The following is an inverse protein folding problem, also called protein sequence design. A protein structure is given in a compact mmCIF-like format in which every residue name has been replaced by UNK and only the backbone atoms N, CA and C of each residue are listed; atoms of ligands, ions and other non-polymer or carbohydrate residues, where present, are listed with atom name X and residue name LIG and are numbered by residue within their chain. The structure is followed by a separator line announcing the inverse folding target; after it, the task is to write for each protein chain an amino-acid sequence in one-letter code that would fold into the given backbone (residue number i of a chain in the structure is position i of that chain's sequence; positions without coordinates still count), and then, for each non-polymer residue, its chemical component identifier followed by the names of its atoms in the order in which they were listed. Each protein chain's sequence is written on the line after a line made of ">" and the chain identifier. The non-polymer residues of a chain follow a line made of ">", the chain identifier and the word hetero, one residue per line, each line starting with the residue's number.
data_IF_996345581200
#
_entry.id   IF_996345581200
#
_cell.length_a   1.000
_cell.length_b   1.000
_cell.length_c   1.000
_cell.angle_alpha   90.00
_cell.angle_beta   90.00
_cell.angle_gamma   90.00
#
_symmetry.space_group_name_H-M   'P 1'
#
loop_
_entity.id
_entity.type
_entity.pdbx_description
1 polymer ?
#
# COMPACT_ATOMS: atom_id res chain seq x y z
N UNK A 1 -28.15 11.22 3.51
CA UNK A 1 -27.21 11.57 2.89
C UNK A 1 -26.62 12.46 4.21
N UNK A 2 -25.38 12.66 4.57
CA UNK A 2 -24.70 13.37 5.42
C UNK A 2 -22.99 14.37 5.20
N UNK A 3 -22.93 15.25 5.94
CA UNK A 3 -22.04 15.78 5.52
C UNK A 3 -20.12 14.89 5.15
N UNK A 4 -19.68 15.29 4.84
CA UNK A 4 -18.15 14.85 4.78
C UNK A 4 -17.37 16.24 4.37
N UNK A 5 -16.17 16.62 4.71
CA UNK A 5 -15.53 17.58 4.74
C UNK A 5 -14.11 17.26 4.36
N UNK A 6 -13.90 16.40 4.06
CA UNK A 6 -12.69 15.46 4.00
C UNK A 6 -11.29 16.44 4.53
N UNK A 7 -11.20 16.86 6.06
CA UNK A 7 -10.62 17.97 6.03
C UNK A 7 -8.85 17.39 6.04
N UNK A 8 -7.72 17.94 5.34
CA UNK A 8 -6.49 17.76 5.51
C UNK A 8 -6.01 19.06 6.37
N UNK A 9 -6.22 19.99 6.63
CA UNK A 9 -5.13 20.82 7.22
C UNK A 9 -5.93 21.64 8.34
N UNK A 10 -5.95 22.50 9.47
CA UNK A 10 -6.59 23.24 10.18
C UNK A 10 -7.37 24.54 9.77
N UNK A 11 -6.72 25.17 9.40
CA UNK A 11 -6.97 26.69 8.78
C UNK A 11 -6.89 27.48 7.53
N UNK A 12 -7.27 27.74 6.83
CA UNK A 12 -7.06 28.40 5.17
C UNK A 12 -5.39 29.04 5.59
N UNK A 13 -5.07 29.48 6.36
CA UNK A 13 -3.89 30.20 6.46
C UNK A 13 -2.52 29.02 6.39
N UNK A 14 -3.31 27.65 6.74
CA UNK A 14 -2.04 26.46 6.88
C UNK A 14 -2.25 25.72 5.20
N UNK A 15 -2.67 26.27 4.42
CA UNK A 15 -3.16 25.47 2.93
C UNK A 15 -1.38 25.40 2.76
N UNK A 16 -0.54 26.77 2.90
CA UNK A 16 1.22 26.45 2.13
C UNK A 16 2.22 25.27 2.95
N UNK A 17 1.39 25.26 4.36
CA UNK A 17 2.29 24.36 5.00
C UNK A 17 1.62 22.69 4.15
N UNK A 18 0.43 22.80 4.06
CA UNK A 18 -0.20 21.29 3.53
C UNK A 18 0.70 21.09 2.12
N UNK A 19 0.65 21.98 1.45
CA UNK A 19 1.18 21.98 0.17
C UNK A 19 2.80 21.85 0.29
N UNK A 20 3.86 22.77 0.71
CA UNK A 20 4.92 22.11 1.39
C UNK A 20 5.09 20.74 1.44
N UNK A 21 4.21 20.28 2.59
CA UNK A 21 4.70 19.09 2.66
C UNK A 21 3.90 17.74 1.40
N UNK A 22 2.45 17.89 0.67
CA UNK A 22 2.64 17.50 0.01
C UNK A 22 3.99 17.66 -1.38
N UNK A 23 4.41 18.09 -1.39
CA UNK A 23 5.36 18.41 -2.91
C UNK A 23 6.75 18.19 -1.97
N UNK A 24 7.41 18.15 -1.16
CA UNK A 24 8.15 18.00 -0.47
C UNK A 24 9.47 16.58 -1.07
N UNK A 25 8.71 15.84 -1.34
CA UNK A 25 9.00 14.44 -1.90
C UNK A 25 9.51 14.26 -2.93
N UNK A 26 8.05 14.71 -3.65
CA UNK A 26 7.33 14.30 -5.53
C UNK A 26 7.52 15.37 -6.25
N UNK A 27 8.27 16.90 -6.13
CA UNK A 27 8.21 17.76 -6.88
C UNK A 27 7.08 18.56 -7.49
N UNK A 28 6.61 19.51 -8.48
CA UNK A 28 5.72 20.03 -8.32
C UNK A 28 4.08 18.88 -8.77
N UNK A 29 3.22 19.13 -7.56
CA UNK A 29 2.34 18.55 -8.14
C UNK A 29 1.04 19.48 -7.99
N UNK A 30 0.29 19.29 -8.78
CA UNK A 30 -0.68 20.29 -9.03
C UNK A 30 -1.93 20.08 -7.73
N UNK A 31 -2.11 20.56 -7.01
CA UNK A 31 -2.72 20.45 -5.61
C UNK A 31 -3.85 21.39 -5.25
N UNK A 32 -3.40 22.73 -5.87
CA UNK A 32 -3.55 23.88 -5.53
C UNK A 32 -4.84 23.91 -5.87
N UNK A 33 -6.05 23.24 -6.82
CA UNK A 33 -7.44 23.07 -6.77
C UNK A 33 -8.36 22.46 -6.06
N UNK A 34 -7.69 20.75 -5.57
CA UNK A 34 -8.06 19.93 -5.02
C UNK A 34 -8.14 20.38 -3.48
N UNK A 35 -6.96 20.69 -2.96
CA UNK A 35 -7.23 21.03 -1.32
C UNK A 35 -7.60 22.16 -1.08
N UNK A 36 -8.18 23.11 -2.08
CA UNK A 36 -9.11 24.51 -1.55
C UNK A 36 -9.56 25.02 -0.35
N UNK A 37 -10.14 23.70 -0.14
CA UNK A 37 -11.70 23.97 0.85
C UNK A 37 -11.43 22.50 1.32
N UNK A 38 -10.38 22.06 1.98
CA UNK A 38 -10.37 20.83 2.53
C UNK A 38 -9.86 21.10 3.95
N UNK A 39 -10.28 22.60 4.76
CA UNK A 39 -9.86 22.85 5.70
C UNK A 39 -11.12 22.22 6.85
N UNK A 40 -10.60 22.96 7.86
CA UNK A 40 -11.76 22.56 9.35
C UNK A 40 -12.60 23.66 9.37
N UNK A 41 -13.96 23.49 8.73
CA UNK A 41 -14.77 24.34 8.36
C UNK A 41 -15.90 24.63 9.47
N UNK A 42 -16.11 26.08 9.49
CA UNK A 42 -17.33 25.51 10.47
C UNK A 42 -19.05 25.35 9.61
N UNK A 43 -20.22 24.89 10.43
CA UNK A 43 -21.20 24.74 10.12
C UNK A 43 -21.59 25.65 9.22
N UNK A 44 -21.31 27.33 9.30
CA UNK A 44 -21.80 27.86 8.15
C UNK A 44 -20.79 28.27 6.85
N UNK A 45 -19.30 27.96 7.09
CA UNK A 45 -18.82 27.86 6.21
C UNK A 45 -18.99 26.96 4.87
N UNK A 46 -19.45 25.69 5.81
CA UNK A 46 -20.00 24.15 4.73
C UNK A 46 -21.63 24.59 4.35
N UNK A 47 -22.27 25.33 4.51
CA UNK A 47 -23.35 25.67 4.40
C UNK A 47 -23.55 26.64 2.82
N UNK A 48 -22.49 28.04 2.89
CA UNK A 48 -22.74 28.76 2.32
C UNK A 48 -21.27 27.94 0.93
N UNK A 49 -20.62 26.91 1.20
CA UNK A 49 -20.13 26.33 0.25
C UNK A 49 -21.16 25.55 -0.66
N UNK A 50 -21.65 24.47 0.02
CA UNK A 50 -22.74 23.58 -0.32
C UNK A 50 -24.11 24.19 -1.06
N UNK A 51 -24.37 25.63 -0.71
CA UNK A 51 -25.18 26.80 -1.51
C UNK A 51 -24.74 26.74 -3.02
N UNK A 52 -23.89 26.90 -3.27
CA UNK A 52 -23.12 26.71 -4.99
C UNK A 52 -23.36 25.73 -5.81
N UNK A 53 -23.60 24.39 -5.14
CA UNK A 53 -24.00 23.21 -5.85
C UNK A 53 -25.73 22.55 -5.39
N UNK A 54 -26.23 22.86 -4.48
CA UNK A 54 -26.92 22.36 -3.92
C UNK A 54 -28.33 23.86 -3.91
N UNK A 55 -29.08 23.98 -4.48
CA UNK A 55 -29.51 25.01 -4.08
C UNK A 55 -31.21 24.81 -3.31
N UNK A 56 -31.37 23.76 -2.94
CA UNK A 56 -32.21 23.54 -1.73
C UNK A 56 -31.72 23.31 -0.64
N UNK A 57 -31.91 24.59 0.34
CA UNK A 57 -31.13 24.63 1.76
C UNK A 57 -31.70 24.03 2.67
N UNK A 58 -33.04 23.33 2.75
CA UNK A 58 -33.56 22.25 3.15
C UNK A 58 -32.97 20.81 3.23
N UNK A 59 -32.35 20.72 1.68
CA UNK A 59 -31.79 19.26 1.65
C UNK A 59 -30.90 19.55 2.39
N UNK A 60 -29.80 20.39 2.75
CA UNK A 60 -28.72 20.80 3.09
C UNK A 60 -28.48 20.62 4.98
N UNK A 61 -29.77 21.16 5.34
CA UNK A 61 -29.95 21.34 7.07
C UNK A 61 -30.36 19.90 7.06
N UNK A 62 -31.30 19.00 6.58
CA UNK A 62 -31.78 17.47 6.94
C UNK A 62 -29.87 16.99 6.74
N UNK A 63 -29.27 17.37 6.03
CA UNK A 63 -27.60 16.76 5.98
C UNK A 63 -26.90 16.98 7.51
N UNK A 64 -27.29 18.00 8.00
CA UNK A 64 -26.41 18.29 8.89
C UNK A 64 -27.03 17.16 10.24
N UNK A 65 -28.71 17.58 10.24
CA UNK A 65 -29.54 16.89 11.10
C UNK A 65 -29.01 15.43 11.30
N UNK A 66 -29.12 14.86 9.75
CA UNK A 66 -28.49 13.62 9.99
C UNK A 66 -27.41 13.22 10.22
N UNK A 67 -26.12 13.96 10.02
CA UNK A 67 -24.96 14.05 10.64
C UNK A 67 -24.79 14.04 12.32
N UNK A 68 -25.62 14.56 12.68
CA UNK A 68 -25.73 15.14 14.34
C UNK A 68 -26.85 13.92 15.02
N UNK A 69 -27.28 12.96 14.38
CA UNK A 69 -28.12 12.03 14.45
C UNK A 69 -27.14 10.58 14.53
N UNK A 70 -26.19 10.70 13.53
CA UNK A 70 -25.00 9.41 13.57
C UNK A 70 -24.38 9.76 14.41
N UNK A 71 -23.33 10.87 14.78
CA UNK A 71 -22.54 10.91 16.17
C UNK A 71 -23.43 10.83 17.24
N UNK A 72 -25.33 11.01 17.28
CA UNK A 72 -25.21 11.19 18.95
C UNK A 72 -25.48 8.99 18.98
N UNK A 73 -25.41 8.17 18.13
CA UNK A 73 -25.51 6.56 18.23
C UNK A 73 -24.06 6.09 18.33
N UNK A 74 -23.31 7.01 18.30
CA UNK A 74 -21.49 6.90 18.61
C UNK A 74 -21.49 7.40 19.79
N UNK A 75 -20.99 5.81 20.91
CA UNK A 75 -20.61 5.74 22.38
C UNK A 75 -19.54 5.84 21.67
N UNK A 76 -18.32 6.27 23.32
CA UNK A 76 -17.34 5.94 23.14
C UNK A 76 -16.64 4.91 23.81
N UNK A 77 -15.46 4.50 22.52
CA UNK A 77 -14.71 3.06 22.51
C UNK A 77 -13.40 3.07 22.36
N UNK A 78 -13.03 2.13 22.48
CA UNK A 78 -11.57 1.95 22.08
C UNK A 78 -11.39 1.00 21.73
N UNK A 79 -10.66 1.42 20.82
CA UNK A 79 -10.14 0.46 19.08
C UNK A 79 -8.93 0.07 18.99
N UNK A 80 -7.80 0.87 20.09
CA UNK A 80 -6.65 0.10 20.34
C UNK A 80 -6.72 -1.38 20.94
N UNK A 81 -5.61 -1.68 20.25
CA UNK A 81 -5.33 -3.30 20.37
C UNK A 81 -3.80 -3.51 20.01
N UNK A 82 -3.30 -4.24 20.46
CA UNK A 82 -1.65 -4.75 20.21
C UNK A 82 -2.44 -5.10 18.47
N UNK A 83 -1.13 -4.83 17.72
CA UNK A 83 -0.90 -4.95 16.48
C UNK A 83 -0.50 -5.96 16.03
N UNK A 84 -1.48 -7.05 14.99
CA UNK A 84 -1.42 -8.26 14.98
C UNK A 84 -0.97 -8.06 13.41
N UNK A 85 0.11 -9.20 12.84
CA UNK A 85 0.65 -9.28 11.49
C UNK A 85 -0.23 -11.10 10.82
N UNK A 86 -1.79 -10.85 10.19
CA UNK A 86 -1.99 -11.97 9.82
C UNK A 86 -0.97 -13.06 9.35
N UNK A 87 -1.15 -14.52 10.04
CA UNK A 87 -0.31 -15.22 8.84
C UNK A 87 -1.07 -16.35 8.70
N UNK A 88 -1.05 -17.02 7.54
CA UNK A 88 -1.68 -17.95 6.66
C UNK A 88 -0.76 -19.13 6.72
N UNK A 89 -1.65 -20.43 6.08
CA UNK A 89 -0.80 -21.54 5.83
C UNK A 89 -0.66 -21.07 3.95
N UNK A 90 0.95 -21.38 4.16
CA UNK A 90 1.32 -21.12 2.64
C UNK A 90 1.94 -22.38 2.22
N UNK A 91 2.23 -22.64 1.04
CA UNK A 91 3.14 -23.38 0.09
C UNK A 91 4.56 -23.56 0.55
N UNK A 92 4.87 -24.85 1.17
CA UNK A 92 6.32 -24.58 1.28
C UNK A 92 7.10 -25.27 0.32
N UNK A 93 7.67 -24.06 0.11
CA UNK A 93 8.87 -24.31 -0.80
C UNK A 93 10.68 -24.75 -0.43
N UNK A 94 11.09 -25.76 -0.93
CA UNK A 94 12.53 -26.30 -0.45
C UNK A 94 13.16 -25.15 -0.22
N UNK A 95 14.77 -25.10 0.31
CA UNK A 95 15.41 -24.35 0.53
C UNK A 95 15.92 -24.07 -0.51
N UNK A 96 16.27 -24.38 -1.57
CA UNK A 96 17.09 -24.74 -2.90
C UNK A 96 15.82 -24.48 -3.74
N UNK A 97 14.86 -24.44 -3.60
CA UNK A 97 13.66 -23.76 -4.95
C UNK A 97 13.73 -22.92 -5.49
N UNK A 98 14.61 -21.90 -5.11
CA UNK A 98 15.16 -20.15 -5.37
C UNK A 98 15.79 -19.88 -6.86
N UNK A 99 17.01 -21.10 -6.47
CA UNK A 99 17.73 -21.55 -7.52
C UNK A 99 17.60 -21.53 -8.90
N UNK A 100 15.90 -22.40 -8.77
CA UNK A 100 15.38 -22.67 -10.03
C UNK A 100 15.70 -21.72 -10.88
N UNK A 101 14.90 -20.66 -10.44
CA UNK A 101 15.00 -19.32 -11.12
C UNK A 101 15.69 -18.51 -11.77
N UNK A 102 17.45 -18.76 -11.62
CA UNK A 102 18.52 -18.42 -11.98
C UNK A 102 19.11 -19.32 -12.60
N UNK A 103 18.93 -20.20 -12.62
CA UNK A 103 19.07 -21.83 -13.62
C UNK A 103 20.32 -22.97 -13.17
N UNK A 104 20.95 -23.89 -13.23
CA UNK A 104 21.26 -24.90 -12.72
C UNK A 104 22.75 -24.23 -13.12
N UNK A 105 23.19 -23.55 -13.35
CA UNK A 105 24.46 -23.61 -13.72
C UNK A 105 25.69 -22.27 -13.31
N UNK A 106 24.72 -21.66 -12.23
CA UNK A 106 25.25 -21.11 -11.16
C UNK A 106 26.11 -19.53 -11.81
N UNK A 107 25.28 -19.21 -13.08
CA UNK A 107 25.84 -17.78 -13.71
C UNK A 107 25.43 -16.42 -12.41
N UNK A 108 24.78 -16.45 -12.19
CA UNK A 108 24.19 -15.75 -10.90
C UNK A 108 25.17 -15.78 -9.03
N UNK A 109 25.87 -16.51 -9.17
CA UNK A 109 26.42 -16.81 -8.02
C UNK A 109 26.84 -15.79 -7.39
N UNK A 110 28.04 -15.12 -7.62
CA UNK A 110 28.25 -14.00 -7.46
C UNK A 110 27.41 -12.35 -6.76
N UNK A 111 26.26 -12.98 -8.12
CA UNK A 111 25.49 -11.31 -7.59
C UNK A 111 24.28 -11.93 -6.09
N UNK A 112 24.24 -13.39 -6.37
CA UNK A 112 23.42 -13.55 -4.92
C UNK A 112 24.11 -13.92 -3.98
N UNK A 113 25.72 -13.76 -4.01
CA UNK A 113 26.27 -13.77 -3.03
C UNK A 113 26.50 -11.99 -2.19
N UNK A 114 26.45 -11.13 -3.55
CA UNK A 114 26.48 -9.63 -3.33
C UNK A 114 25.36 -9.02 -3.07
N UNK A 115 24.67 -8.29 -4.66
CA UNK A 115 23.94 -6.87 -4.15
C UNK A 115 22.75 -8.57 -3.97
N UNK A 116 22.33 -9.13 -4.65
CA UNK A 116 21.04 -10.27 -4.46
C UNK A 116 21.08 -10.83 -3.35
N UNK A 117 21.72 -11.00 -2.31
CA UNK A 117 22.59 -11.72 -1.17
C UNK A 117 21.22 -11.91 -0.49
N UNK A 118 20.31 -10.55 0.23
CA UNK A 118 18.45 -10.78 0.45
C UNK A 118 17.32 -11.96 0.11
N UNK A 119 17.88 -12.07 -1.50
CA UNK A 119 16.80 -13.75 -2.18
C UNK A 119 17.66 -14.72 -1.63
N UNK A 120 18.76 -15.15 -1.20
CA UNK A 120 19.43 -16.06 -0.79
C UNK A 120 19.38 -16.11 0.49
N UNK A 121 19.29 -15.48 1.50
CA UNK A 121 18.82 -15.02 2.99
C UNK A 121 17.49 -15.84 2.82
N UNK A 122 16.68 -15.32 2.08
CA UNK A 122 15.07 -15.06 2.23
C UNK A 122 14.48 -16.63 2.06
N UNK A 123 15.43 -17.46 0.39
CA UNK A 123 15.16 -18.52 0.22
C UNK A 123 15.44 -19.64 0.76
N UNK A 124 16.61 -19.66 1.74
CA UNK A 124 16.99 -20.73 2.17
C UNK A 124 16.75 -20.17 4.28
N UNK A 125 15.61 -19.19 4.15
CA UNK A 125 15.04 -18.96 5.84
C UNK A 125 14.25 -20.33 6.10
N UNK A 126 14.54 -20.42 7.36
CA UNK A 126 13.84 -21.31 8.50
C UNK A 126 12.04 -21.09 8.30
N UNK A 127 11.57 -19.42 7.92
CA UNK A 127 10.98 -19.06 7.81
C UNK A 127 9.95 -19.35 6.78
N UNK A 128 8.83 -20.15 6.67
CA UNK A 128 8.16 -20.31 5.58
C UNK A 128 7.25 -19.43 5.11
N UNK A 129 6.88 -18.43 5.48
CA UNK A 129 6.55 -17.06 4.96
C UNK A 129 7.65 -16.20 4.14
N UNK A 130 8.88 -16.47 4.74
CA UNK A 130 10.29 -15.94 3.59
C UNK A 130 10.02 -16.78 2.36
N UNK A 131 10.61 -17.53 2.67
CA UNK A 131 10.33 -18.49 1.08
C UNK A 131 9.40 -18.20 0.25
N UNK A 132 8.58 -18.74 0.85
CA UNK A 132 7.14 -18.17 0.04
C UNK A 132 6.94 -16.82 -0.96
N UNK A 133 7.34 -15.74 0.08
CA UNK A 133 7.05 -14.68 -0.77
C UNK A 133 8.21 -13.95 -1.83
N UNK A 134 9.58 -14.81 -1.61
CA UNK A 134 10.33 -14.45 -2.30
C UNK A 134 10.70 -15.31 -3.63
N UNK A 135 10.11 -16.47 -3.28
CA UNK A 135 10.00 -17.34 -4.56
C UNK A 135 8.74 -17.12 -5.45
N UNK A 136 7.54 -16.26 -5.02
CA UNK A 136 6.26 -15.88 -5.55
C UNK A 136 6.10 -15.02 -6.41
N UNK A 137 7.40 -13.85 -5.60
CA UNK A 137 8.09 -12.59 -6.61
C UNK A 137 8.74 -13.35 -7.40
N UNK A 138 9.96 -14.19 -7.59
CA UNK A 138 10.83 -14.48 -9.16
C UNK A 138 9.87 -14.70 -9.55
N UNK A 139 8.78 -16.17 -9.28
CA UNK A 139 7.83 -16.69 -10.21
C UNK A 139 7.24 -15.76 -11.13
N UNK A 140 6.82 -14.34 -10.07
CA UNK A 140 5.77 -13.49 -10.91
C UNK A 140 6.52 -12.25 -11.95
N UNK A 141 7.95 -12.46 -11.67
CA UNK A 141 8.80 -11.89 -12.43
C UNK A 141 8.89 -12.43 -14.18
N UNK A 142 9.08 -14.51 -13.79
CA UNK A 142 9.01 -14.64 -14.85
C UNK A 142 7.55 -14.29 -15.78
N UNK A 143 6.60 -15.12 -14.96
CA UNK A 143 5.16 -15.25 -15.50
C UNK A 143 5.11 -13.91 -16.25
N UNK A 144 5.59 -12.47 -15.53
CA UNK A 144 4.98 -11.30 -16.49
C UNK A 144 5.86 -11.04 -18.07
N UNK A 145 7.36 -11.92 -18.02
CA UNK A 145 8.49 -11.34 -18.65
C UNK A 145 9.59 -10.33 -18.43
N UNK A 146 9.48 -10.11 -17.27
CA UNK A 146 10.31 -9.17 -16.70
C UNK A 146 11.58 -9.94 -15.80
N UNK A 147 12.09 -10.35 -16.24
CA UNK A 147 13.63 -11.32 -16.18
C UNK A 147 14.81 -10.20 -16.30
N UNK A 148 14.63 -8.80 -15.31
CA UNK A 148 15.56 -8.28 -15.95
C UNK A 148 15.95 -7.57 -14.85
N UNK A 149 17.97 -6.76 -14.59
CA UNK A 149 18.39 -6.53 -13.25
C UNK A 149 17.51 -5.70 -12.73
N UNK A 150 17.00 -4.81 -13.38
CA UNK A 150 16.04 -3.58 -12.69
C UNK A 150 15.33 -3.75 -11.81
N UNK A 151 14.31 -4.57 -11.94
CA UNK A 151 13.44 -5.49 -11.39
C UNK A 151 13.82 -6.52 -10.02
N UNK A 152 14.38 -7.59 -10.94
CA UNK A 152 15.77 -7.63 -9.31
C UNK A 152 16.28 -7.53 -8.35
N UNK A 153 16.84 -6.03 -8.92
CA UNK A 153 17.47 -5.38 -7.67
C UNK A 153 16.25 -4.34 -7.16
N UNK A 154 15.21 -3.78 -8.02
CA UNK A 154 13.82 -3.28 -7.00
C UNK A 154 13.24 -4.47 -6.21
N UNK A 155 13.35 -5.64 -6.32
CA UNK A 155 12.32 -6.81 -5.18
C UNK A 155 13.89 -6.83 -4.23
N UNK A 156 14.98 -6.75 -4.61
CA UNK A 156 15.85 -6.95 -3.30
C UNK A 156 15.85 -5.63 -2.47
N UNK A 157 15.26 -4.34 -2.82
CA UNK A 157 15.26 -3.14 -2.05
C UNK A 157 14.27 -3.05 -1.31
N UNK A 158 12.89 -3.95 -1.87
CA UNK A 158 11.71 -3.99 -1.54
C UNK A 158 11.67 -5.05 -0.11
N UNK A 159 12.78 -6.64 -0.52
CA UNK A 159 12.49 -7.17 0.47
C UNK A 159 13.66 -6.86 1.64
N UNK A 160 14.29 -6.19 1.79
CA UNK A 160 15.53 -5.13 2.64
C UNK A 160 14.33 -4.16 3.48
N UNK A 161 13.29 -3.80 2.58
CA UNK A 161 12.92 -2.72 3.34
C UNK A 161 11.82 -3.48 4.79
N UNK A 162 10.92 -4.61 3.81
CA UNK A 162 9.81 -5.51 4.69
C UNK A 162 10.72 -6.01 5.66
N UNK A 163 11.94 -6.57 5.90
CA UNK A 163 12.48 -7.51 6.50
C UNK A 163 12.88 -6.35 7.70
N UNK A 164 13.32 -5.04 7.55
CA UNK A 164 13.58 -4.26 8.82
C UNK A 164 12.77 -4.12 9.27
N UNK A 165 11.69 -3.77 8.35
CA UNK A 165 10.24 -3.05 9.02
C UNK A 165 10.15 -4.31 10.06
N UNK A 166 10.02 -5.92 9.68
CA UNK A 166 9.65 -7.05 10.38
C UNK A 166 10.12 -6.76 11.55
N UNK A 167 11.95 -6.61 11.61
CA UNK A 167 12.37 -6.55 12.79
C UNK A 167 12.54 -5.71 13.25
N UNK A 168 11.65 -4.10 13.61
CA UNK A 168 10.97 -3.40 14.38
C UNK A 168 9.79 -3.83 14.87
N UNK A 169 8.93 -4.26 14.42
CA UNK A 169 7.16 -5.38 14.87
C UNK A 169 8.07 -6.44 15.52
N UNK A 170 8.79 -7.04 15.47
CA UNK A 170 9.21 -8.25 16.25
C UNK A 170 8.14 -9.59 15.68
N UNK A 171 8.15 -9.04 14.22
CA UNK A 171 7.19 -10.08 13.71
C UNK A 171 7.55 -10.00 12.04
N UNK A 172 7.32 -11.11 11.76
CA UNK A 172 7.51 -12.22 10.21
C UNK A 172 6.48 -10.59 9.32
N UNK A 173 6.39 -9.88 8.86
CA UNK A 173 6.04 -8.58 7.56
C UNK A 173 5.42 -9.39 6.06
N UNK A 174 6.44 -10.26 6.23
CA UNK A 174 6.11 -11.02 4.42
C UNK A 174 4.99 -11.83 5.14
N UNK A 175 4.85 -12.42 5.86
CA UNK A 175 3.45 -12.93 5.80
C UNK A 175 1.98 -11.73 5.89
N UNK A 176 2.06 -10.64 5.68
CA UNK A 176 1.15 -9.50 5.41
C UNK A 176 0.96 -9.48 4.15
N UNK A 177 2.31 -9.70 3.26
CA UNK A 177 1.80 -9.49 1.77
C UNK A 177 1.17 -10.84 1.23
N UNK A 178 1.68 -12.35 1.98
CA UNK A 178 1.10 -13.23 1.71
C UNK A 178 -0.09 -13.38 1.77
N UNK A 179 -0.83 -13.19 3.39
CA UNK A 179 -1.91 -12.98 3.45
C UNK A 179 -2.90 -11.97 2.10
N UNK A 180 -2.52 -10.66 2.16
CA UNK A 180 -2.71 -10.20 1.08
C UNK A 180 -3.04 -10.77 -0.16
N UNK A 181 -2.23 -11.38 -0.86
CA UNK A 181 -2.21 -12.43 -2.12
C UNK A 181 -3.24 -13.25 -2.34
N UNK A 182 -3.30 -14.29 -0.75
CA UNK A 182 -4.33 -15.06 -0.76
C UNK A 182 -6.05 -14.51 -1.03
N UNK A 183 -5.97 -13.34 -0.17
CA UNK A 183 -7.44 -12.55 -0.37
C UNK A 183 -7.65 -12.46 -1.71
N UNK A 184 -6.96 -11.84 -2.37
CA UNK A 184 -6.93 -11.15 -3.51
C UNK A 184 -7.07 -12.68 -4.72
N UNK A 185 -6.57 -13.34 -4.39
CA UNK A 185 -6.85 -14.52 -5.32
C UNK A 185 -8.01 -15.15 -5.00
N UNK A 186 -8.72 -15.24 -3.45
CA UNK A 186 -10.08 -15.83 -3.68
C UNK A 186 -11.35 -14.82 -3.90
N UNK A 187 -10.85 -13.48 -3.86
CA UNK A 187 -11.96 -12.33 -4.26
C UNK A 187 -11.88 -12.26 -5.99
N UNK A 188 -10.56 -13.17 -6.70
CA UNK A 188 -10.96 -13.24 -8.09
C UNK A 188 -12.14 -14.93 -8.37
N UNK A 189 -11.34 -15.95 -7.75
CA UNK A 189 -12.02 -17.09 -8.09
C UNK A 189 -13.30 -16.92 -7.02
N UNK A 190 -13.98 -16.28 -6.61
CA UNK A 190 -15.38 -16.15 -5.90
C UNK A 190 -16.26 -15.50 -7.37
N UNK A 191 -15.11 -15.07 -8.34
CA UNK A 191 -15.44 -14.03 -9.54
C UNK A 191 -15.85 -12.64 -9.10
N UNK A 192 -15.16 -12.14 -8.17
CA UNK A 192 -15.39 -10.88 -7.83
C UNK A 192 -14.04 -9.77 -9.08
N UNK A 193 -14.71 -9.23 -9.01
CA UNK A 193 -13.94 -7.62 -9.60
C UNK A 193 -12.94 -7.16 -8.67
N UNK A 194 -11.66 -7.41 -8.96
CA UNK A 194 -10.79 -6.77 -7.72
C UNK A 194 -10.06 -5.69 -9.10
N UNK A 195 -9.76 -4.52 -8.43
CA UNK A 195 -9.33 -3.17 -8.57
C UNK A 195 -7.72 -3.38 -9.31
N UNK A 196 -7.15 -1.92 -10.29
CA UNK A 196 -5.60 -2.26 -10.40
C UNK A 196 -4.80 -2.09 -9.41
N UNK A 197 -5.55 -1.37 -8.16
CA UNK A 197 -4.63 -0.84 -7.02
C UNK A 197 -5.11 0.43 -6.47
N UNK A 198 -4.59 0.51 -5.33
CA UNK A 198 -5.25 2.11 -4.84
C UNK A 198 -3.75 2.92 -3.73
N UNK A 199 -3.74 4.26 -3.63
CA UNK A 199 -2.98 4.66 -3.04
C UNK A 199 -1.35 4.32 -3.09
N UNK A 200 -0.40 3.94 -1.83
CA UNK A 200 0.96 3.84 -1.92
C UNK A 200 1.60 2.12 -2.09
N UNK A 201 0.25 1.60 -1.85
CA UNK A 201 0.19 -0.16 -2.45
C UNK A 201 0.64 -0.63 -3.81
N UNK A 202 0.89 0.62 -5.08
CA UNK A 202 0.85 0.80 -6.06
C UNK A 202 2.50 0.95 -6.46
N UNK A 203 3.08 1.63 -5.70
CA UNK A 203 4.60 1.60 -5.64
C UNK A 203 4.99 0.66 -5.35
N UNK A 204 5.18 -0.11 -4.65
CA UNK A 204 5.60 -1.67 -4.41
C UNK A 204 5.88 -2.89 -5.55
N UNK A 205 6.53 -3.15 -6.23
CA UNK A 205 6.69 -4.18 -7.21
C UNK A 205 6.26 -5.73 -7.09
N UNK A 206 6.67 -5.92 -5.61
CA UNK A 206 6.23 -7.21 -5.04
C UNK A 206 4.55 -7.30 -4.69
N UNK A 207 4.29 -6.49 -5.15
CA UNK A 207 2.39 -6.36 -4.70
C UNK A 207 2.04 -6.31 -6.23
N UNK A 208 2.65 -5.92 -7.51
CA UNK A 208 2.26 -6.29 -8.85
C UNK A 208 2.66 -7.69 -9.01
N UNK A 209 4.19 -8.00 -8.72
CA UNK A 209 4.51 -9.52 -9.16
C UNK A 209 3.40 -10.56 -8.46
N UNK A 210 3.24 -10.37 -6.76
CA UNK A 210 1.75 -11.14 -6.25
C UNK A 210 1.02 -10.72 -7.16
N UNK A 211 0.23 -9.97 -8.16
CA UNK A 211 -0.70 -10.05 -8.48
C UNK A 211 -1.79 -9.28 -7.48
N UNK A 212 -1.75 -8.58 -6.24
CA UNK A 212 -2.05 -7.79 -5.45
C UNK A 212 -2.39 -6.11 -6.04
N UNK A 213 -2.12 -5.85 -7.26
CA UNK A 213 -2.32 -4.67 -7.96
C UNK A 213 -1.23 -5.22 -9.01
N UNK A 214 -2.27 -4.30 -10.14
CA UNK A 214 -2.25 -4.56 -11.32
C UNK A 214 -1.37 -3.35 -12.37
N UNK A 215 -0.65 -2.41 -11.75
CA UNK A 215 0.05 -1.51 -12.24
C UNK A 215 1.75 -1.81 -11.65
N UNK A 216 2.45 -1.65 -12.93
CA UNK A 216 3.58 -2.14 -12.62
C UNK A 216 4.45 -0.78 -12.19
N UNK A 217 4.86 -0.73 -11.20
CA UNK A 217 5.58 0.13 -10.65
C UNK A 217 6.73 1.41 -11.33
N UNK A 218 7.64 0.09 -11.86
CA UNK A 218 8.96 0.45 -12.32
C UNK A 218 8.40 1.12 -13.91
N UNK A 219 7.68 0.51 -14.63
CA UNK A 219 7.29 1.30 -15.70
C UNK A 219 6.35 2.47 -15.92
N UNK A 220 5.28 2.68 -14.61
CA UNK A 220 5.10 4.13 -14.34
C UNK A 220 5.69 4.87 -13.54
N UNK A 221 7.06 4.98 -13.17
CA UNK A 221 7.86 5.43 -12.35
C UNK A 221 7.49 5.92 -10.94
N UNK A 222 6.56 4.53 -9.99
CA UNK A 222 5.82 4.88 -9.25
C UNK A 222 7.11 4.68 -8.11
N UNK A 223 7.58 5.13 -7.16
CA UNK A 223 8.13 5.10 -5.35
C UNK A 223 7.92 4.30 -4.63
N UNK A 224 8.58 3.05 -4.19
CA UNK A 224 8.43 2.45 -3.00
C UNK A 224 8.64 3.39 -1.85
N UNK A 225 9.43 4.25 -1.64
CA UNK A 225 9.33 5.07 -0.76
C UNK A 225 8.21 5.80 0.25
N UNK A 226 6.96 5.12 -0.40
CA UNK A 226 5.83 6.31 -0.66
C UNK A 226 5.33 5.04 0.55
N UNK A 227 5.26 3.67 0.21
CA UNK A 227 4.93 2.53 1.54
C UNK A 227 5.70 2.12 2.42
N UNK A 228 6.39 3.01 2.42
CA UNK A 228 7.55 2.86 3.81
C UNK A 228 7.70 3.92 5.19
N UNK A 229 6.76 5.00 4.67
CA UNK A 229 6.76 6.07 5.37
C UNK A 229 6.35 5.56 6.22
N UNK A 230 6.99 4.91 7.77
CA UNK A 230 6.54 4.89 9.46
C UNK A 230 7.48 5.71 10.10
#
# INVERSE_FOLDING_TARGET
>A
MVIGTDAHYLRPEDRPIHRAYLTSKDGDRETDKFYQYTYVMSPDEVKELMLKSIEDEAVIDLMFENSQELQKKIQWFSLERKQIIPKIQVKEYNKSEYHHYFGVNNDYADELNGRWKIIQDLGTSDNPQERYWINQCLEGLIEKGLWEWNYIDRICIEADIIQDIGKKLDDCLFAYFNTFQHYINLFWECGSIVGPGRGSATGFLSNYLLGITQLDPIRWDLPYWRSTSI
#
